data_IF_801503048191
#
_entry.id   IF_801503048191
#
_cell.length_a   1.000
_cell.length_b   1.000
_cell.length_c   1.000
_cell.angle_alpha   90.00
_cell.angle_beta   90.00
_cell.angle_gamma   90.00
#
_symmetry.space_group_name_H-M   'P 1'
#
loop_
_entity.id
_entity.type
_entity.pdbx_description
1 polymer ?
#
# COMPACT_ATOMS: atom_id res chain seq x y z
N UNK A 1 2.42 -8.66 -9.50
CA UNK A 1 1.38 -7.62 -9.62
C UNK A 1 1.73 -6.46 -9.08
N UNK A 2 0.83 -5.26 -9.38
CA UNK A 2 0.93 -4.65 -7.99
C UNK A 2 -0.43 -4.58 -7.20
N UNK A 3 -0.81 -4.56 -6.01
CA UNK A 3 -1.76 -4.84 -5.09
C UNK A 3 -2.72 -3.17 -5.72
N UNK A 4 -3.49 -3.74 -6.34
CA UNK A 4 -4.97 -2.73 -6.29
C UNK A 4 -5.45 -1.90 -5.54
N UNK A 5 -5.38 -2.09 -4.35
CA UNK A 5 -5.25 -0.91 -3.70
C UNK A 5 -4.20 -0.03 -2.68
N UNK A 6 -3.23 -0.30 -3.72
CA UNK A 6 -2.03 0.51 -3.58
C UNK A 6 -1.77 1.85 -4.31
N UNK A 7 -2.03 2.98 -3.47
CA UNK A 7 -1.91 4.05 -4.46
C UNK A 7 -0.61 5.05 -3.43
N UNK A 8 -0.58 6.32 -4.50
CA UNK A 8 0.78 6.88 -4.09
C UNK A 8 0.26 8.61 -3.99
N UNK A 9 0.57 8.51 -2.96
CA UNK A 9 -0.06 9.76 -2.84
C UNK A 9 0.81 11.44 -2.71
N UNK A 10 1.00 12.71 -2.48
CA UNK A 10 1.67 13.59 -2.46
C UNK A 10 1.28 14.38 -1.51
N UNK A 11 0.26 14.32 -1.00
CA UNK A 11 -0.41 15.30 -0.33
C UNK A 11 -1.50 14.59 1.01
N UNK A 12 -1.90 15.01 2.07
CA UNK A 12 -2.53 14.43 3.00
C UNK A 12 -3.73 15.83 4.12
N UNK A 13 -4.43 16.18 3.79
CA UNK A 13 -4.87 17.83 3.93
C UNK A 13 -4.23 18.40 3.66
N UNK A 14 -3.93 19.50 4.78
CA UNK A 14 -2.82 20.84 4.75
C UNK A 14 -1.45 20.45 4.61
N UNK A 15 -1.11 18.79 4.45
CA UNK A 15 0.00 18.59 4.18
C UNK A 15 0.80 18.18 3.10
N UNK A 16 1.70 18.63 2.54
CA UNK A 16 2.32 17.91 1.03
C UNK A 16 3.59 17.63 1.50
N UNK A 17 3.56 16.56 0.66
CA UNK A 17 5.52 15.86 0.73
C UNK A 17 6.31 16.12 -0.37
N UNK A 18 7.59 16.32 -0.28
CA UNK A 18 8.39 16.32 -1.48
C UNK A 18 8.41 15.11 -2.54
N UNK A 19 7.88 14.13 -1.99
CA UNK A 19 8.07 13.13 -2.80
C UNK A 19 6.89 12.36 -2.92
N UNK A 20 6.38 11.33 -3.34
CA UNK A 20 4.85 10.60 -3.14
C UNK A 20 5.12 9.47 -2.11
N UNK A 21 4.09 9.13 -1.64
CA UNK A 21 3.88 8.37 -0.52
C UNK A 21 3.06 6.75 -0.45
N UNK A 22 3.58 5.95 -0.45
CA UNK A 22 2.61 4.87 -0.49
C UNK A 22 1.31 5.16 0.78
N UNK A 23 -0.02 4.64 -0.13
CA UNK A 23 -1.28 4.95 0.66
C UNK A 23 -1.52 3.55 0.48
N UNK A 24 -2.34 3.07 1.36
CA UNK A 24 -3.26 1.57 1.13
C UNK A 24 -4.50 2.13 1.24
N UNK A 25 -5.47 1.92 0.25
CA UNK A 25 -7.07 2.36 0.47
C UNK A 25 -7.46 1.25 1.51
N UNK A 26 -7.09 0.57 1.76
CA UNK A 26 -7.87 -0.89 2.72
C UNK A 26 -8.08 -0.33 3.68
N UNK A 27 -7.02 0.22 4.47
CA UNK A 27 -7.12 1.06 5.71
C UNK A 27 -6.32 2.51 5.71
N UNK A 28 -7.34 2.89 4.51
CA UNK A 28 -6.86 4.81 4.64
C UNK A 28 -5.84 4.88 4.97
N UNK A 29 -4.79 4.87 5.01
CA UNK A 29 -3.71 5.37 5.30
C UNK A 29 -1.79 4.97 5.04
N UNK A 30 -1.30 6.12 5.14
CA UNK A 30 -0.18 5.91 4.29
C UNK A 30 0.70 4.85 4.90
N UNK A 31 1.49 4.01 4.48
CA UNK A 31 2.43 2.69 4.76
C UNK A 31 3.49 2.73 4.81
N UNK A 32 4.41 2.27 5.25
CA UNK A 32 5.43 2.05 5.65
C UNK A 32 6.33 1.51 4.33
N UNK A 33 7.52 1.96 3.80
CA UNK A 33 8.16 1.60 2.40
C UNK A 33 8.37 -0.07 2.24
N UNK A 34 8.44 -0.39 3.53
CA UNK A 34 8.80 -2.33 3.70
C UNK A 34 7.31 -3.01 3.42
N UNK A 35 6.14 -2.52 4.15
CA UNK A 35 4.43 -2.62 3.28
C UNK A 35 4.34 -2.33 1.64
N UNK A 36 4.91 -1.42 1.66
CA UNK A 36 4.68 -1.16 -0.03
C UNK A 36 5.89 -2.07 -0.78
N UNK A 37 6.82 -2.44 -0.43
CA UNK A 37 7.38 -3.26 -0.89
C UNK A 37 6.76 -4.90 -1.40
N UNK A 38 5.86 -5.26 0.28
CA UNK A 38 4.68 -6.71 -0.17
C UNK A 38 4.13 -5.97 -1.49
N UNK A 39 3.29 -4.76 -1.03
CA UNK A 39 1.83 -4.09 -2.28
C UNK A 39 2.75 -4.28 -3.49
N UNK A 40 3.96 -4.18 -3.63
CA UNK A 40 4.83 -3.92 -5.14
C UNK A 40 4.89 -5.38 -5.49
N UNK A 41 5.11 -6.47 -4.97
CA UNK A 41 5.51 -7.57 -4.69
C UNK A 41 7.01 -7.90 -5.28
N UNK A 42 7.66 -6.86 -4.57
CA UNK A 42 9.30 -6.70 -4.34
C UNK A 42 9.68 -7.98 -3.66
N UNK A 43 11.23 -8.26 -3.91
CA UNK A 43 11.99 -8.97 -3.18
C UNK A 43 11.30 -10.85 -3.05
N UNK A 44 10.21 -11.10 -4.00
CA UNK A 44 9.72 -12.51 -4.00
C UNK A 44 8.63 -12.37 -2.83
N UNK A 45 7.93 -11.07 -1.76
CA UNK A 45 7.11 -10.89 -1.53
C UNK A 45 5.70 -10.90 -2.71
N UNK A 46 4.60 -11.20 -2.29
CA UNK A 46 3.27 -11.01 -2.57
C UNK A 46 1.90 -10.93 -1.99
N UNK A 47 1.49 -9.33 -2.76
CA UNK A 47 0.45 -8.80 -2.22
C UNK A 47 -0.72 -10.05 -1.34
N UNK A 48 -0.97 -10.78 -2.06
CA UNK A 48 -2.10 -11.89 -2.07
C UNK A 48 -1.34 -12.82 -0.95
N UNK A 49 -0.41 -13.12 -0.85
CA UNK A 49 -0.11 -14.07 0.30
C UNK A 49 0.29 -13.36 1.67
N UNK A 50 1.08 -12.15 1.22
CA UNK A 50 2.16 -11.40 2.39
C UNK A 50 1.23 -10.38 3.45
N UNK A 51 0.53 -9.78 2.25
CA UNK A 51 -0.39 -8.76 3.28
C UNK A 51 -1.78 -8.76 3.61
N UNK A 52 -2.06 -8.57 5.04
CA UNK A 52 -2.74 -9.35 5.91
C UNK A 52 -4.01 -8.30 5.43
N UNK A 53 -4.13 -6.59 4.90
CA UNK A 53 -5.22 -6.27 4.65
C UNK A 53 -5.78 -6.61 3.71
N UNK A 54 -4.83 -6.80 2.45
CA UNK A 54 -4.96 -7.34 1.07
C UNK A 54 -6.34 -8.77 1.28
N UNK A 55 -5.42 -9.33 1.78
CA UNK A 55 -6.42 -10.65 2.40
C UNK A 55 -7.82 -10.59 2.85
N UNK A 56 -7.88 -9.36 4.21
CA UNK A 56 -8.92 -9.75 4.58
C UNK A 56 -10.53 -8.74 3.65
N UNK A 57 -9.68 -8.11 2.54
CA UNK A 57 -10.05 -7.03 1.79
C UNK A 57 -11.27 -8.06 0.73
N UNK A 58 -10.09 -8.68 0.36
CA UNK A 58 -10.80 -9.85 -1.03
C UNK A 58 -11.59 -11.29 0.03
N UNK A 59 -11.40 -11.13 1.14
CA UNK A 59 -12.39 -12.21 2.00
C UNK A 59 -13.37 -12.00 1.97
N UNK A 60 -14.24 -10.44 1.91
CA UNK A 60 -15.29 -10.32 2.28
C UNK A 60 -16.49 -9.82 1.19
#
# INVERSE_FOLDING_TARGET
MTCPYLSYRRSDGDRTFDTERAYCEVVERFVSPMRADVCNDRHELDHERDCEFYREAESD
#
